data_IF_334409923238
#
_entry.id   IF_334409923238
#
_cell.length_a   1.000
_cell.length_b   1.000
_cell.length_c   1.000
_cell.angle_alpha   90.00
_cell.angle_beta   90.00
_cell.angle_gamma   90.00
#
_symmetry.space_group_name_H-M   'P 1'
#
loop_
_entity.id
_entity.type
_entity.pdbx_description
1 polymer ?
#
# COMPACT_ATOMS: atom_id res chain seq x y z
N UNK A 1 9.64 -9.27 -29.74
CA UNK A 1 10.20 -10.63 -28.10
C UNK A 1 9.29 -9.24 -27.45
N UNK A 2 7.99 -10.07 -27.76
CA UNK A 2 7.07 -8.87 -26.82
C UNK A 2 6.81 -10.00 -25.53
N UNK A 3 8.08 -10.02 -24.08
CA UNK A 3 8.11 -10.18 -23.05
C UNK A 3 6.76 -10.68 -22.37
N UNK A 4 5.95 -10.99 -21.66
CA UNK A 4 5.06 -11.16 -21.44
C UNK A 4 5.25 -10.25 -19.87
N UNK A 5 4.64 -8.90 -20.35
CA UNK A 5 4.35 -8.31 -19.17
C UNK A 5 3.70 -8.90 -18.11
N UNK A 6 4.32 -9.61 -17.17
CA UNK A 6 3.36 -10.35 -15.93
C UNK A 6 3.12 -9.06 -15.43
N UNK A 7 1.51 -9.29 -15.27
CA UNK A 7 0.73 -8.27 -15.25
C UNK A 7 1.47 -7.38 -13.64
N UNK A 8 2.11 -6.09 -13.70
CA UNK A 8 2.52 -5.47 -12.55
C UNK A 8 1.73 -5.99 -11.15
N UNK A 9 1.88 -6.66 -10.51
CA UNK A 9 0.55 -6.42 -8.98
C UNK A 9 1.00 -5.42 -8.54
N UNK A 10 0.09 -4.12 -8.37
CA UNK A 10 -0.51 -2.93 -8.08
C UNK A 10 0.65 -3.29 -6.63
N UNK A 11 1.29 -2.25 -6.24
CA UNK A 11 1.89 -1.46 -4.89
C UNK A 11 0.07 -1.44 -3.60
N UNK A 12 0.60 -2.08 -2.66
CA UNK A 12 -0.61 -1.64 -1.78
C UNK A 12 -0.70 -0.34 -1.06
N UNK A 13 -1.69 0.27 -1.05
CA UNK A 13 -1.82 1.29 0.12
C UNK A 13 -2.39 1.20 0.92
N UNK A 14 -1.63 1.54 2.23
CA UNK A 14 -2.64 1.45 3.78
C UNK A 14 -3.48 2.66 3.71
N UNK A 15 -4.74 2.22 4.26
CA UNK A 15 -5.64 3.31 4.58
C UNK A 15 -6.77 3.08 5.93
N UNK A 16 -6.94 3.62 6.97
CA UNK A 16 -7.76 3.20 8.12
C UNK A 16 -8.87 4.77 8.45
N UNK A 17 -9.81 4.41 8.94
CA UNK A 17 -10.77 5.44 9.48
C UNK A 17 -11.80 4.70 9.87
N UNK A 18 -13.39 5.34 10.90
CA UNK A 18 -13.95 5.26 11.38
C UNK A 18 -15.22 4.83 10.57
N UNK A 19 -15.71 5.54 9.52
CA UNK A 19 -16.55 6.23 8.72
C UNK A 19 -16.38 4.92 7.45
N UNK A 20 -17.57 4.39 7.68
CA UNK A 20 -17.08 3.25 6.46
C UNK A 20 -17.50 3.71 4.65
N UNK A 21 -18.12 4.59 4.92
CA UNK A 21 -18.72 5.44 3.47
C UNK A 21 -17.89 6.46 2.94
N UNK A 22 -16.83 6.95 4.10
CA UNK A 22 -15.59 7.52 3.75
C UNK A 22 -14.23 6.84 3.12
N UNK A 23 -14.27 5.53 3.86
CA UNK A 23 -13.66 4.30 3.81
C UNK A 23 -13.50 3.99 2.42
N UNK A 24 -14.93 3.61 2.01
CA UNK A 24 -15.09 3.04 0.15
C UNK A 24 -14.62 4.15 -0.43
N UNK A 25 -14.80 5.46 -0.25
CA UNK A 25 -14.78 6.66 -1.54
C UNK A 25 -13.13 6.31 -1.50
N UNK A 26 -12.09 6.32 -0.13
CA UNK A 26 -10.50 6.53 0.14
C UNK A 26 -10.52 5.06 -0.84
N UNK A 27 -10.81 3.96 -0.59
CA UNK A 27 -10.74 2.87 -1.40
C UNK A 27 -10.60 2.81 -2.68
N UNK A 28 -11.66 3.55 -3.11
CA UNK A 28 -11.88 3.60 -4.65
C UNK A 28 -11.12 4.85 -5.55
N UNK A 29 -10.39 5.57 -4.88
CA UNK A 29 -9.42 7.07 -5.35
C UNK A 29 -8.01 6.07 -5.33
N UNK A 30 -7.91 4.97 -4.19
CA UNK A 30 -6.64 4.25 -3.69
C UNK A 30 -6.55 3.33 -5.66
N UNK A 31 -7.56 2.78 -6.08
CA UNK A 31 -7.82 1.86 -7.04
C UNK A 31 -7.36 3.07 -8.42
N UNK A 32 -8.16 3.66 -8.32
CA UNK A 32 -8.04 4.81 -9.41
C UNK A 32 -6.61 5.55 -9.59
N UNK A 33 -6.02 5.83 -8.72
CA UNK A 33 -4.43 5.97 -9.08
C UNK A 33 -3.73 4.97 -8.86
N UNK A 34 -3.93 3.52 -9.14
CA UNK A 34 -3.02 2.84 -9.41
C UNK A 34 -2.80 1.21 -8.17
N UNK A 35 -2.67 1.38 -7.20
CA UNK A 35 -2.92 0.84 -6.15
C UNK A 35 -3.85 0.01 -5.50
N UNK A 36 -3.69 -0.51 -4.83
CA UNK A 36 -4.44 -1.92 -4.23
C UNK A 36 -4.57 -1.32 -2.77
N UNK A 37 -5.55 -1.18 -2.26
CA UNK A 37 -5.98 -0.44 -0.98
C UNK A 37 -6.34 -1.15 -0.05
N UNK A 38 -5.15 -1.27 1.27
CA UNK A 38 -5.43 -2.14 2.08
C UNK A 38 -5.68 -1.51 4.14
N UNK A 39 -7.31 -1.93 4.10
CA UNK A 39 -7.70 -0.94 4.97
C UNK A 39 -7.39 -1.88 6.25
N UNK A 40 -6.61 -1.38 7.10
CA UNK A 40 -5.56 -1.50 8.33
C UNK A 40 -7.08 -1.14 9.75
N UNK A 41 -8.04 -0.49 9.34
CA UNK A 41 -9.55 -0.40 10.38
C UNK A 41 -9.37 0.33 11.22
N UNK A 42 -9.91 1.26 12.18
CA UNK A 42 -10.25 2.17 12.46
C UNK A 42 -9.04 3.26 13.05
N UNK A 43 -9.52 4.52 12.61
CA UNK A 43 -8.62 5.45 12.97
C UNK A 43 -7.38 5.27 13.69
N UNK A 44 -7.71 5.20 14.96
CA UNK A 44 -6.36 5.18 15.93
C UNK A 44 -5.38 4.20 15.65
N UNK A 45 -5.12 3.37 13.90
CA UNK A 45 -4.20 2.48 13.53
C UNK A 45 -3.46 3.82 12.87
N UNK A 46 -3.55 4.69 12.72
CA UNK A 46 -3.19 5.83 12.12
C UNK A 46 -1.74 6.25 12.76
N UNK A 47 -1.71 6.00 13.65
CA UNK A 47 -0.60 5.93 14.91
C UNK A 47 0.78 5.09 14.42
N UNK A 48 0.57 4.07 13.08
CA UNK A 48 1.50 3.47 13.10
C UNK A 48 1.95 3.72 11.49
N UNK A 49 1.07 4.47 11.54
CA UNK A 49 1.69 4.82 9.81
C UNK A 49 2.27 6.25 9.27
N UNK A 50 2.62 6.85 10.73
CA UNK A 50 3.61 7.99 10.48
C UNK A 50 4.98 6.98 10.76
N UNK A 51 5.36 6.17 11.52
CA UNK A 51 6.62 5.63 11.57
C UNK A 51 6.68 4.40 10.93
N UNK A 52 5.82 4.39 9.98
CA UNK A 52 5.94 3.03 8.89
C UNK A 52 6.07 3.72 7.36
N UNK A 53 5.95 5.23 7.21
CA UNK A 53 6.13 6.25 6.40
C UNK A 53 7.70 6.24 7.03
N UNK A 54 8.34 6.90 7.70
CA UNK A 54 9.73 6.95 8.00
C UNK A 54 10.44 5.72 7.53
N UNK A 55 10.34 4.32 7.87
CA UNK A 55 11.10 3.30 7.06
C UNK A 55 11.02 3.26 5.35
N UNK A 56 9.94 3.83 4.61
CA UNK A 56 9.50 3.71 3.70
C UNK A 56 10.60 4.58 3.25
N UNK A 57 10.83 6.47 3.91
CA UNK A 57 11.17 7.47 3.11
C UNK A 57 13.08 6.93 3.57
N UNK A 58 13.54 6.20 4.75
CA UNK A 58 14.88 5.82 4.75
C UNK A 58 15.33 4.70 3.77
N UNK A 59 14.80 3.73 3.37
CA UNK A 59 14.81 2.75 2.17
C UNK A 59 14.89 3.24 1.17
N UNK A 60 13.98 4.85 0.85
CA UNK A 60 14.01 5.38 -0.55
C UNK A 60 15.26 6.33 -0.79
N UNK A 61 15.31 7.10 0.17
CA UNK A 61 16.03 7.95 0.19
C UNK A 61 17.64 8.08 0.79
N UNK A 62 18.26 7.01 1.70
CA UNK A 62 19.56 7.09 2.61
C UNK A 62 19.85 5.63 2.09
N UNK A 63 19.39 4.51 1.10
CA UNK A 63 19.85 3.88 0.48
C UNK A 63 20.14 3.59 -0.81
N UNK A 64 21.21 3.22 -1.53
CA UNK A 64 21.44 2.43 -2.59
C UNK A 64 20.71 2.50 -3.92
N UNK A 65 19.51 1.97 -3.68
CA UNK A 65 18.29 1.64 -4.38
C UNK A 65 17.53 2.49 -4.90
N UNK A 66 17.61 3.74 -4.34
CA UNK A 66 17.25 5.15 -5.24
C UNK A 66 15.67 5.48 -4.97
N UNK A 67 14.60 6.06 -4.98
CA UNK A 67 13.29 6.40 -4.91
C UNK A 67 12.35 5.38 -5.21
N UNK A 68 12.26 4.59 -6.28
CA UNK A 68 11.88 4.04 -7.09
C UNK A 68 10.96 2.82 -6.39
N UNK A 69 11.13 3.02 -4.78
CA UNK A 69 10.66 1.66 -3.80
C UNK A 69 9.00 1.67 -3.62
N UNK A 70 8.52 0.51 -4.12
CA UNK A 70 7.31 0.17 -3.28
C UNK A 70 7.22 -1.17 -2.71
N UNK A 71 6.09 -1.31 -1.55
CA UNK A 71 5.60 -2.58 -0.45
C UNK A 71 4.36 -3.44 -1.19
N UNK A 72 4.56 -4.18 -0.68
CA UNK A 72 3.01 -4.81 -0.77
C UNK A 72 3.07 -5.97 0.22
N UNK A 73 1.66 -6.03 1.01
CA UNK A 73 1.35 -6.98 1.82
C UNK A 73 0.97 -8.19 1.17
N UNK A 74 1.50 -9.67 1.60
CA UNK A 74 1.12 -10.66 0.93
C UNK A 74 0.93 -11.78 1.94
N UNK A 75 -0.30 -12.73 1.79
CA UNK A 75 -0.41 -13.71 2.97
C UNK A 75 -0.09 -15.09 2.39
N UNK A 76 0.72 -15.88 3.03
CA UNK A 76 1.70 -16.49 2.39
C UNK A 76 0.98 -18.13 2.70
N UNK A 77 -0.39 -17.95 3.25
CA UNK A 77 -0.99 -19.35 3.54
C UNK A 77 -2.99 -18.80 3.34
N UNK A 78 -3.57 -19.32 2.47
CA UNK A 78 -4.97 -18.65 1.97
C UNK A 78 -5.42 -20.27 2.62
N UNK A 79 -7.04 -20.48 4.06
CA UNK A 79 -7.79 -21.11 3.07
C UNK A 79 -8.23 -20.41 2.47
N UNK A 80 -8.77 -21.09 0.60
CA UNK A 80 -9.71 -20.43 -0.07
C UNK A 80 -10.89 -19.81 0.28
#
# INVERSE_FOLDING_TARGET
>A
MFAARRKARRPSLAYCGDDAKSKKTAAKLIRDAGFDPVDAGPLRIARYTEPFALLIAQLAYEGDEGPELAYRFERLGGKA
#
